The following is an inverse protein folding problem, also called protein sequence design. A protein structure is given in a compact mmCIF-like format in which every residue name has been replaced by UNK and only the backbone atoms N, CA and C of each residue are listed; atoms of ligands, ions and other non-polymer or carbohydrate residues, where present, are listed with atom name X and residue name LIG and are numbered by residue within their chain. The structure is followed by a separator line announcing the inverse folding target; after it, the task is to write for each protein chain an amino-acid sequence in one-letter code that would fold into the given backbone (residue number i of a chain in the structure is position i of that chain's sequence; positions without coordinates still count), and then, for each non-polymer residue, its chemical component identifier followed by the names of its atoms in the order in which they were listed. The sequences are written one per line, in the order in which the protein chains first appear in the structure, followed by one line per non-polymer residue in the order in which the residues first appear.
data_IF_184022550800
#
_entry.id   IF_184022550800
#
_cell.length_a   1.000
_cell.length_b   1.000
_cell.length_c   1.000
_cell.angle_alpha   90.00
_cell.angle_beta   90.00
_cell.angle_gamma   90.00
#
_symmetry.space_group_name_H-M   'P 1'
#
loop_
_entity.id
_entity.type
_entity.pdbx_description
1 polymer ?
#
# COMPACT_ATOMS: atom_id res chain seq x y z
N UNK A 1 10.32 -4.25 -10.86
CA UNK A 1 10.95 -4.29 -12.04
C UNK A 1 10.10 -3.17 -12.52
N UNK A 2 8.69 -3.05 -12.34
CA UNK A 2 8.09 -1.77 -12.90
C UNK A 2 7.36 -1.00 -11.61
N UNK A 3 7.82 -0.04 -11.51
CA UNK A 3 7.12 1.02 -9.85
C UNK A 3 6.12 2.14 -9.94
N UNK A 4 5.88 2.58 -11.50
CA UNK A 4 5.26 3.53 -11.54
C UNK A 4 5.13 3.26 -12.99
N UNK A 5 3.86 3.82 -13.78
CA UNK A 5 3.84 4.40 -15.00
C UNK A 5 3.08 5.42 -15.13
N UNK A 6 3.40 6.15 -15.83
CA UNK A 6 2.84 7.90 -16.60
C UNK A 6 2.62 7.79 -18.02
N UNK A 7 1.41 8.31 -18.06
CA UNK A 7 1.29 8.77 -19.41
C UNK A 7 -0.41 8.98 -19.70
N UNK A 8 -0.76 8.74 -21.01
CA UNK A 8 -2.20 9.03 -21.22
C UNK A 8 -3.11 8.28 -20.72
N UNK A 9 -4.05 8.15 -19.56
CA UNK A 9 -5.14 7.81 -19.32
C UNK A 9 -6.07 7.58 -20.52
N UNK A 10 -6.40 6.40 -20.92
CA UNK A 10 -7.23 6.01 -21.94
C UNK A 10 -8.42 5.14 -21.94
N UNK A 11 -8.49 4.18 -20.78
CA UNK A 11 -9.40 3.24 -20.48
C UNK A 11 -9.40 3.85 -18.60
N UNK A 12 -10.86 4.27 -18.32
CA UNK A 12 -11.06 4.09 -16.85
C UNK A 12 -12.55 3.61 -16.49
N UNK A 13 -12.03 2.08 -15.92
CA UNK A 13 -12.95 1.48 -15.07
C UNK A 13 -12.69 1.90 -13.35
N UNK A 14 -13.74 0.73 -12.55
CA UNK A 14 -13.62 1.25 -11.01
C UNK A 14 -12.68 -0.03 -10.86
N UNK A 15 -12.18 -1.00 -11.76
CA UNK A 15 -11.67 -2.03 -11.27
C UNK A 15 -10.28 -2.21 -12.16
N UNK A 16 -9.89 -1.83 -13.10
CA UNK A 16 -8.80 -1.48 -13.72
C UNK A 16 -8.86 -0.06 -14.39
N UNK A 17 -7.64 0.32 -14.73
CA UNK A 17 -7.21 1.58 -16.25
C UNK A 17 -6.19 0.90 -17.17
N UNK A 18 -6.77 1.78 -17.99
CA UNK A 18 -5.27 1.47 -19.53
C UNK A 18 -4.46 2.93 -19.67
N UNK A 19 -3.01 3.25 -19.32
CA UNK A 19 -2.43 4.26 -19.83
C UNK A 19 -1.52 3.71 -20.79
N UNK A 20 -1.51 4.78 -21.87
CA UNK A 20 -0.82 4.65 -23.14
C UNK A 20 0.79 5.34 -22.39
N UNK A 21 1.36 4.76 -22.62
CA UNK A 21 2.77 4.85 -22.25
C UNK A 21 3.56 5.23 -23.68
N UNK A 22 4.08 6.15 -24.04
CA UNK A 22 4.75 6.12 -25.46
C UNK A 22 4.33 4.94 -26.62
N UNK A 23 3.16 4.96 -26.52
CA UNK A 23 2.32 3.50 -27.78
C UNK A 23 2.22 2.67 -27.47
N UNK A 24 2.50 2.06 -25.79
CA UNK A 24 2.09 0.99 -25.31
C UNK A 24 1.17 1.13 -24.20
N UNK A 25 0.29 0.43 -24.55
CA UNK A 25 -1.24 0.51 -23.70
C UNK A 25 -0.63 -0.25 -22.52
N UNK A 26 -0.82 -0.31 -21.07
CA UNK A 26 -0.67 -0.89 -20.16
C UNK A 26 -1.95 -0.93 -19.26
N UNK A 27 -2.50 -2.37 -19.50
CA UNK A 27 -3.35 -2.77 -18.49
C UNK A 27 -2.96 -3.00 -16.98
N UNK A 28 -3.56 -2.33 -16.24
CA UNK A 28 -3.54 -2.08 -14.78
C UNK A 28 -4.60 -2.13 -13.91
N UNK A 29 -4.52 -3.25 -12.99
CA UNK A 29 -5.78 -3.24 -12.14
C UNK A 29 -6.00 -2.83 -11.01
N UNK A 30 -6.88 -1.49 -10.54
CA UNK A 30 -6.77 -0.70 -8.98
C UNK A 30 -7.58 -1.19 -8.63
N UNK A 31 -7.62 -0.53 -7.31
CA UNK A 31 -8.83 -0.70 -6.06
C UNK A 31 -9.85 0.51 -6.25
N UNK A 32 -10.97 0.45 -6.46
CA UNK A 32 -12.22 1.64 -5.59
C UNK A 32 -11.54 2.67 -5.00
N UNK A 33 -10.20 2.24 -4.25
CA UNK A 33 -10.07 3.92 -3.53
C UNK A 33 -9.07 4.40 -4.59
N UNK A 34 -8.27 3.90 -5.10
CA UNK A 34 -7.36 4.59 -6.39
C UNK A 34 -7.97 5.05 -7.51
N UNK A 35 -9.31 4.24 -8.04
CA UNK A 35 -10.01 4.92 -8.97
C UNK A 35 -10.81 5.88 -8.23
N UNK A 36 -11.23 6.39 -7.40
CA UNK A 36 -11.69 7.23 -6.65
C UNK A 36 -10.85 8.73 -6.59
N UNK A 37 -9.75 8.49 -6.55
CA UNK A 37 -8.64 9.34 -6.33
C UNK A 37 -8.08 9.85 -7.54
N UNK A 38 -8.10 9.16 -8.72
CA UNK A 38 -7.66 9.39 -9.88
C UNK A 38 -8.05 10.65 -10.51
N UNK A 39 -7.26 11.72 -11.01
CA UNK A 39 -8.15 12.67 -11.54
C UNK A 39 -8.60 12.46 -12.97
N UNK A 40 -9.47 13.36 -13.24
CA UNK A 40 -10.20 13.37 -14.58
C UNK A 40 -8.91 13.48 -15.81
N UNK A 41 -7.68 14.05 -15.61
CA UNK A 41 -6.74 14.32 -16.35
C UNK A 41 -6.23 13.30 -17.51
N UNK A 42 -5.92 13.95 -18.65
CA UNK A 42 -5.67 13.07 -19.80
C UNK A 42 -3.96 12.77 -19.31
N UNK A 43 -3.36 13.29 -18.85
CA UNK A 43 -1.88 12.14 -18.02
C UNK A 43 -2.22 12.68 -16.45
N UNK A 44 -2.00 11.00 -16.44
CA UNK A 44 -1.87 10.55 -15.25
C UNK A 44 -0.79 9.38 -14.44
N UNK A 45 -0.20 9.69 -13.24
CA UNK A 45 1.12 8.70 -12.75
C UNK A 45 0.02 8.00 -11.55
N UNK A 46 0.62 6.89 -12.17
CA UNK A 46 0.42 5.51 -11.36
C UNK A 46 1.30 4.67 -10.61
N UNK A 47 1.13 4.46 -9.25
CA UNK A 47 2.45 3.88 -8.85
C UNK A 47 1.72 2.57 -9.23
N UNK A 48 2.67 1.55 -9.42
CA UNK A 48 2.20 0.19 -9.48
C UNK A 48 3.08 -1.08 -9.09
N UNK A 49 2.92 -1.93 -8.93
CA UNK A 49 3.20 -3.25 -8.11
C UNK A 49 3.25 -4.34 -9.58
N UNK A 50 4.11 -5.12 -10.37
CA UNK A 50 4.27 -6.15 -11.19
C UNK A 50 4.52 -7.51 -10.31
N UNK A 51 2.93 -7.88 -10.34
CA UNK A 51 2.89 -9.90 -9.89
C UNK A 51 3.55 -10.41 -11.00
N UNK A 52 4.33 -11.14 -10.82
CA UNK A 52 4.89 -12.24 -11.79
C UNK A 52 4.54 -13.71 -11.14
N UNK A 53 4.22 -14.32 -11.89
CA UNK A 53 3.15 -15.87 -11.86
C UNK A 53 4.13 -16.69 -13.22
N UNK A 54 3.40 -17.56 -12.55
CA UNK A 54 4.85 -18.51 -14.06
C UNK A 54 3.49 -18.86 -14.96
N UNK A 55 2.25 -18.41 -15.30
CA UNK A 55 1.33 -18.33 -16.47
C UNK A 55 0.91 -16.76 -16.44
N UNK A 56 1.54 -15.78 -15.73
CA UNK A 56 0.65 -14.60 -16.04
C UNK A 56 1.45 -13.13 -15.47
N UNK A 57 1.47 -12.26 -15.94
CA UNK A 57 2.40 -11.02 -15.60
C UNK A 57 0.87 -10.34 -15.52
N UNK A 58 0.75 -9.48 -14.20
CA UNK A 58 -0.40 -8.64 -13.67
C UNK A 58 0.37 -7.45 -13.27
N UNK A 59 -0.04 -6.23 -13.47
CA UNK A 59 0.36 -4.72 -12.79
C UNK A 59 -1.32 -4.55 -12.13
N UNK A 60 -0.54 -4.23 -10.65
CA UNK A 60 -1.60 -3.61 -9.71
C UNK A 60 -1.49 -1.74 -9.70
N UNK A 61 -2.28 -1.10 -9.54
CA UNK A 61 -1.94 -0.10 -9.94
C UNK A 61 -2.67 1.01 -8.57
N UNK A 62 -1.70 2.07 -8.05
CA UNK A 62 -1.99 2.77 -6.57
C UNK A 62 -2.30 4.28 -6.98
N UNK A 63 -2.70 5.03 -6.23
CA UNK A 63 -2.65 6.57 -6.14
C UNK A 63 -1.58 6.85 -5.39
N UNK A 64 -1.03 5.91 -4.17
CA UNK A 64 -0.23 6.50 -3.25
C UNK A 64 0.90 5.28 -3.41
N UNK A 65 2.17 5.86 -2.99
CA UNK A 65 2.93 4.71 -2.45
C UNK A 65 2.91 4.28 -1.01
N UNK A 66 2.17 5.01 -0.17
CA UNK A 66 1.89 4.27 0.81
C UNK A 66 0.77 3.15 0.67
N UNK A 67 -0.33 3.30 -0.15
CA UNK A 67 -1.20 2.65 -0.80
C UNK A 67 -0.51 1.39 -1.37
N UNK A 68 0.43 1.38 -2.22
CA UNK A 68 1.33 0.26 -2.61
C UNK A 68 2.04 -0.65 -1.61
N UNK A 69 2.80 0.08 -0.53
CA UNK A 69 3.58 -0.62 0.41
C UNK A 69 2.62 -1.25 1.45
N UNK A 70 0.97 -0.89 1.39
CA UNK A 70 0.21 -1.71 2.09
C UNK A 70 -0.30 -2.67 1.74
N UNK A 71 -1.00 -2.70 0.24
CA UNK A 71 -0.53 -3.96 -0.89
C UNK A 71 0.12 -4.52 -0.90
N UNK A 72 1.34 -4.74 -1.03
CA UNK A 72 2.97 -5.00 -0.73
C UNK A 72 2.69 -6.47 0.63
N UNK A 73 2.62 -5.26 1.71
CA UNK A 73 2.39 -5.84 3.09
C UNK A 73 1.24 -6.90 2.90
N UNK A 74 -0.06 -6.88 2.64
CA UNK A 74 -1.30 -7.50 2.33
C UNK A 74 -1.05 -8.80 2.13
N UNK A 75 -0.22 -9.22 0.68
CA UNK A 75 -0.03 -10.26 0.04
C UNK A 75 1.21 -11.07 0.65
N UNK A 76 1.86 -10.55 1.31
CA UNK A 76 2.77 -11.11 1.67
C UNK A 76 2.51 -12.00 3.43
N UNK A 77 1.01 -11.55 3.29
CA UNK A 77 0.46 -12.63 4.41
C UNK A 77 0.02 -13.92 3.99
N UNK A 78 0.00 -14.91 4.32
CA UNK A 78 -0.27 -16.54 3.69
C UNK A 78 -1.91 -16.39 4.05
N UNK A 79 -2.32 -16.90 2.95
CA UNK A 79 -4.03 -16.70 2.71
C UNK A 79 -4.00 -15.56 2.15
N UNK A 80 -3.85 -14.37 2.10
CA UNK A 80 -4.02 -13.01 1.05
C UNK A 80 -3.57 -12.80 -0.28
N UNK A 81 -4.59 -13.65 -1.39
CA UNK A 81 -3.99 -13.17 -2.65
C UNK A 81 -3.79 -11.68 -2.80
N UNK A 82 -3.54 -11.46 -4.38
CA UNK A 82 -3.60 -10.29 -5.12
C UNK A 82 -4.98 -9.80 -5.42
N UNK A 83 -5.78 -10.45 -5.64
CA UNK A 83 -7.18 -10.18 -5.59
C UNK A 83 -7.89 -9.64 -4.47
N UNK A 84 -7.59 -10.56 -3.46
CA UNK A 84 -8.19 -10.23 -1.94
C UNK A 84 -7.63 -8.96 -1.31
N UNK A 85 -6.12 -8.82 -1.34
CA UNK A 85 -5.87 -7.36 -1.25
C UNK A 85 -6.14 -6.36 -2.05
N UNK A 86 -6.16 -6.00 -3.32
CA UNK A 86 -7.11 -5.55 -4.31
C UNK A 86 -8.41 -5.17 -3.39
N UNK A 87 -9.33 -6.10 -3.41
CA UNK A 87 -11.43 -6.06 -2.69
C UNK A 87 -10.68 -5.29 -1.16
N UNK A 88 -9.60 -5.47 -0.13
CA UNK A 88 -9.64 -5.21 0.69
C UNK A 88 -9.43 -3.39 0.91
N UNK A 89 -8.53 -3.21 -0.11
CA UNK A 89 -7.98 -1.55 -0.63
C UNK A 89 -9.34 -0.89 -1.47
N UNK A 90 -10.23 -1.76 -1.56
CA UNK A 90 -11.59 -1.05 -2.60
C UNK A 90 -12.52 -1.58 -1.71
N UNK A 91 -12.79 -1.82 -0.25
CA UNK A 91 -13.64 -1.75 0.68
C UNK A 91 -13.07 -0.38 1.70
N UNK A 92 -11.83 -0.10 2.04
CA UNK A 92 -11.51 0.15 3.65
C UNK A 92 -10.34 0.69 2.58
N UNK A 93 -10.05 2.56 3.01
CA UNK A 93 -8.66 3.05 3.18
C UNK A 93 -7.27 2.47 3.83
N UNK A 94 -6.80 2.89 3.06
CA UNK A 94 -5.16 2.45 3.28
C UNK A 94 -5.13 3.13 4.89
N UNK A 95 -5.71 3.71 5.27
CA UNK A 95 -5.76 4.35 6.64
C UNK A 95 -6.30 3.29 7.43
N UNK A 96 -7.46 3.06 7.02
CA UNK A 96 -8.24 2.17 8.10
C UNK A 96 -7.91 0.70 8.41
N UNK A 97 -7.14 0.49 6.86
CA UNK A 97 -6.39 -0.93 6.85
C UNK A 97 -5.29 -0.74 8.05
N UNK A 98 -4.47 0.01 7.81
CA UNK A 98 -3.72 0.34 9.01
C UNK A 98 -4.27 0.57 10.79
N UNK A 99 -5.33 1.26 10.84
CA UNK A 99 -5.34 1.40 12.00
C UNK A 99 -6.20 0.28 12.99
N UNK A 100 -6.92 -0.47 11.84
CA UNK A 100 -7.68 -2.13 12.03
C UNK A 100 -6.38 -3.11 12.36
N UNK A 101 -5.35 -2.93 11.91
CA UNK A 101 -3.90 -3.70 12.10
C UNK A 101 -3.73 -3.45 13.66
N UNK A 102 -3.43 -1.94 13.69
CA UNK A 102 -2.95 -1.80 15.18
C UNK A 102 -3.72 -1.68 15.86
N UNK A 103 -5.35 -1.30 15.87
CA UNK A 103 -6.02 -1.93 16.99
C UNK A 103 -6.54 -3.29 17.33
N UNK A 104 -5.79 -4.34 16.45
CA UNK A 104 -6.23 -5.70 16.49
C UNK A 104 -7.65 -5.84 16.20
N UNK A 105 -8.43 -4.73 15.23
CA UNK A 105 -10.00 -4.82 14.65
C UNK A 105 -10.02 -6.42 13.68
N UNK A 106 -9.65 -7.10 14.24
CA UNK A 106 -9.95 -8.21 12.99
C UNK A 106 -11.32 -8.48 12.30
N UNK A 107 -12.33 -8.10 12.86
CA UNK A 107 -14.22 -7.79 12.76
C UNK A 107 -14.21 -6.86 10.82
N UNK A 108 -13.29 -5.72 11.29
CA UNK A 108 -12.79 -4.94 10.28
C UNK A 108 -12.64 -5.38 8.89
N UNK A 109 -11.21 -6.57 9.37
CA UNK A 109 -10.47 -6.74 8.39
C UNK A 109 -11.38 -8.28 7.88
N UNK A 110 -12.08 -8.74 8.54
CA UNK A 110 -13.47 -9.82 8.35
C UNK A 110 -14.12 -9.47 7.36
N UNK A 111 -14.72 -7.92 7.85
CA UNK A 111 -15.73 -7.29 6.89
C UNK A 111 -15.76 -7.80 4.88
N UNK A 112 -14.68 -7.55 4.60
CA UNK A 112 -13.90 -8.44 3.85
C UNK A 112 -14.55 -9.14 2.25
N UNK A 113 -14.82 -8.82 1.80
CA UNK A 113 -15.33 -10.75 1.05
C UNK A 113 -13.95 -11.19 0.77
N UNK A 114 -13.98 -12.83 0.76
CA UNK A 114 -12.97 -13.42 0.82
C UNK A 114 -11.88 -13.85 1.74
N UNK A 115 -12.06 -12.89 2.97
CA UNK A 115 -11.32 -12.78 3.60
C UNK A 115 -12.08 -13.61 4.74
N UNK A 116 -11.69 -15.17 5.57
CA UNK A 116 -12.19 -15.74 6.85
C UNK A 116 -11.31 -15.54 8.09
N UNK A 117 -12.51 -15.76 9.04
CA UNK A 117 -11.93 -15.57 10.45
C UNK A 117 -10.26 -15.84 10.84
N UNK A 118 -9.98 -16.98 10.39
CA UNK A 118 -8.41 -17.67 10.65
C UNK A 118 -7.39 -16.72 10.16
N UNK A 119 -7.94 -16.30 8.69
CA UNK A 119 -7.40 -15.39 7.71
C UNK A 119 -7.01 -13.85 8.46
N UNK A 120 -8.08 -13.26 8.74
CA UNK A 120 -8.02 -12.10 9.76
C UNK A 120 -7.25 -12.34 10.87
N UNK A 121 -7.55 -12.84 11.34
CA UNK A 121 -6.36 -12.89 12.72
C UNK A 121 -4.79 -12.94 11.88
N UNK A 122 -4.83 -13.90 11.44
CA UNK A 122 -3.09 -13.97 10.54
C UNK A 122 -2.58 -12.75 10.53
N UNK A 123 -3.82 -11.84 8.88
CA UNK A 123 -3.58 -10.97 8.82
C UNK A 123 -3.07 -9.76 9.70
N UNK A 124 -3.75 -9.61 11.10
CA UNK A 124 -3.36 -8.96 12.12
C UNK A 124 -2.02 -8.99 12.66
N UNK A 125 -2.22 -10.59 13.06
CA UNK A 125 -1.09 -10.99 13.42
C UNK A 125 0.46 -10.80 13.04
N UNK A 126 0.95 -10.95 11.55
CA UNK A 126 1.52 -11.00 10.99
C UNK A 126 1.95 -9.32 10.39
N UNK A 127 1.15 -8.87 10.67
CA UNK A 127 1.15 -7.09 10.04
C UNK A 127 1.40 -6.52 10.67
N UNK A 128 1.01 -6.49 12.03
CA UNK A 128 1.25 -5.51 13.31
C UNK A 128 2.51 -5.54 13.47
N UNK A 129 3.85 -6.48 13.66
CA UNK A 129 4.82 -7.02 13.26
C UNK A 129 5.39 -6.31 12.52
N UNK A 130 5.24 -6.11 11.47
CA UNK A 130 5.50 -5.99 10.37
C UNK A 130 5.41 -3.88 10.06
N UNK A 131 4.51 -3.59 10.52
CA UNK A 131 3.64 -2.02 10.55
C UNK A 131 4.68 -1.33 11.22
N UNK A 132 5.06 -1.62 12.86
CA UNK A 132 5.87 -1.44 13.58
C UNK A 132 7.24 -1.33 13.52
N UNK A 133 7.96 -2.22 12.14
CA UNK A 133 8.92 -1.92 11.80
C UNK A 133 9.13 -1.33 10.52
N UNK A 134 8.17 -0.87 9.84
CA UNK A 134 8.09 -0.35 9.08
C UNK A 134 7.38 1.35 8.62
N UNK A 135 6.88 1.33 9.37
CA UNK A 135 5.95 2.64 9.57
C UNK A 135 6.25 3.22 11.57
N UNK A 136 7.22 2.31 11.78
CA UNK A 136 7.93 3.15 12.82
C UNK A 136 7.02 4.24 13.75
N UNK A 137 5.87 3.47 13.95
CA UNK A 137 5.11 3.94 15.57
C UNK A 137 5.67 3.15 16.47
N UNK A 138 7.16 4.01 16.45
CA UNK A 138 8.11 4.12 17.59
C UNK A 138 8.01 5.81 17.75
N UNK A 139 6.95 6.46 18.30
CA UNK A 139 7.26 8.04 18.02
C UNK A 139 5.85 8.06 18.70
N UNK A 140 5.45 7.64 20.12
CA UNK A 140 4.69 8.22 21.39
C UNK A 140 5.04 7.55 21.93
N UNK A 141 6.68 7.66 23.09
CA UNK A 141 7.20 7.27 23.99
C UNK A 141 8.41 7.21 24.01
N UNK A 142 8.95 8.33 24.77
CA UNK A 142 10.47 8.70 24.64
C UNK A 142 11.06 10.29 24.42
N UNK A 143 10.79 11.19 25.04
CA UNK A 143 11.39 12.34 24.96
C UNK A 143 12.42 12.41 24.20
N UNK A 144 12.52 12.68 22.94
CA UNK A 144 13.87 13.32 21.81
C UNK A 144 14.54 14.40 22.71
N UNK A 145 15.17 13.95 23.75
CA UNK A 145 16.55 15.20 24.62
C UNK A 145 17.31 15.02 23.20
N UNK A 146 17.35 16.13 22.36
CA UNK A 146 18.46 16.25 21.41
C UNK A 146 19.96 16.58 21.91
N UNK A 147 20.45 15.27 22.40
CA UNK A 147 22.31 15.71 23.28
C UNK A 147 22.69 15.67 21.60
N UNK A 148 22.70 15.68 20.38
CA UNK A 148 23.08 16.11 19.33
C UNK A 148 23.65 17.54 19.41
N UNK A 149 23.09 18.73 20.58
CA UNK A 149 23.75 19.81 20.39
C UNK A 149 24.77 20.55 21.54
N UNK A 150 25.13 19.42 22.31
CA UNK A 150 26.28 19.63 23.43
C UNK A 150 27.72 18.85 22.68
N UNK A 151 27.84 17.88 21.75
CA UNK A 151 29.11 17.27 21.49
C UNK A 151 29.50 18.42 20.15
N UNK A 152 29.03 18.55 19.91
CA UNK A 152 29.13 20.33 18.59
C UNK A 152 29.87 21.31 19.26
N UNK A 153 29.50 21.55 20.15
CA UNK A 153 30.20 22.84 20.87
C UNK A 153 31.26 22.30 21.89
N UNK A 154 31.46 21.24 22.35
CA UNK A 154 32.79 20.40 22.81
C UNK A 154 34.12 20.43 21.84
N UNK A 155 33.76 20.66 20.24
CA UNK A 155 35.11 20.50 19.42
C UNK A 155 35.66 21.63 19.01
N UNK A 156 34.75 22.79 19.60
CA UNK A 156 35.09 24.67 19.12
C UNK A 156 36.22 24.61 19.97
N UNK A 157 36.38 24.53 21.31
CA UNK A 157 37.02 24.45 22.51
C UNK A 157 38.25 24.27 22.37
N UNK A 158 38.83 23.14 22.10
CA UNK A 158 40.33 22.93 21.85
C UNK A 158 41.30 23.12 20.36
#
# INVERSE_FOLDING_TARGET
MITHIQGRLVEKNPTDVVIDCSGVGYFINISLHTFSELPSSENVKLFTHLLVREDAHTLYGFSSVAEREIFKLLISVSGVGASTARTMLSSLAPDQVLEAIATNDIITIQSVKGIGAKTAQRVVLDLKDKILKVYGLSSISAGTSNTNKNEALSALET
#
